data_IF_280459648150
#
_entry.id   IF_280459648150
#
_cell.length_a   1.000
_cell.length_b   1.000
_cell.length_c   1.000
_cell.angle_alpha   90.00
_cell.angle_beta   90.00
_cell.angle_gamma   90.00
#
_symmetry.space_group_name_H-M   'P 1'
#
loop_
_entity.id
_entity.type
_entity.pdbx_description
1 polymer ?
#
# COMPACT_ATOMS: atom_id res chain seq x y z
N UNK A 1 -16.20 -14.82 20.36
CA UNK A 1 -14.86 -15.57 18.46
C UNK A 1 -15.50 -16.56 18.90
N UNK A 2 -16.40 -16.87 18.06
CA UNK A 2 -16.78 -18.79 17.54
C UNK A 2 -17.73 -18.00 16.41
N UNK A 3 -17.34 -17.73 15.54
CA UNK A 3 -18.54 -16.97 14.27
C UNK A 3 -19.40 -18.61 13.23
N UNK A 4 -17.92 -19.02 13.61
CA UNK A 4 -17.94 -20.42 12.42
C UNK A 4 -18.02 -21.69 13.15
N UNK A 5 -17.29 -21.84 14.36
CA UNK A 5 -17.09 -22.73 15.39
C UNK A 5 -18.29 -23.59 16.06
N UNK A 6 -19.30 -22.49 16.63
CA UNK A 6 -20.52 -23.27 16.84
C UNK A 6 -21.13 -24.41 16.20
N UNK A 7 -21.22 -23.47 14.61
CA UNK A 7 -21.73 -24.66 13.49
C UNK A 7 -21.16 -25.11 13.43
N UNK A 8 -19.80 -25.55 13.34
CA UNK A 8 -18.88 -26.94 12.93
C UNK A 8 -19.53 -27.53 14.12
N UNK A 9 -19.58 -26.99 14.93
CA UNK A 9 -19.62 -28.37 16.36
C UNK A 9 -20.66 -28.56 16.47
N UNK A 10 -21.95 -28.01 16.02
CA UNK A 10 -23.54 -28.62 15.67
C UNK A 10 -23.42 -29.88 14.56
N UNK A 11 -22.79 -29.56 13.70
CA UNK A 11 -22.56 -30.13 12.60
C UNK A 11 -21.53 -31.35 13.18
N UNK A 12 -20.67 -31.65 13.49
CA UNK A 12 -19.76 -32.73 14.35
C UNK A 12 -20.32 -33.14 15.19
N UNK A 13 -21.37 -33.34 15.97
CA UNK A 13 -21.82 -33.67 16.98
C UNK A 13 -23.04 -34.24 16.10
N UNK A 14 -23.60 -33.93 15.19
CA UNK A 14 -24.70 -34.67 14.66
C UNK A 14 -24.01 -35.57 13.98
N UNK A 15 -23.54 -35.60 13.41
CA UNK A 15 -22.82 -36.75 12.86
C UNK A 15 -22.22 -37.80 13.42
N UNK A 16 -21.66 -37.44 14.41
CA UNK A 16 -21.09 -38.44 15.35
C UNK A 16 -22.93 -38.91 16.20
N UNK A 17 -23.35 -38.26 16.23
CA UNK A 17 -25.30 -38.86 16.82
C UNK A 17 -25.15 -39.91 15.54
N UNK A 18 -25.65 -39.24 14.48
CA UNK A 18 -25.68 -40.45 12.95
C UNK A 18 -24.87 -41.67 13.28
N UNK A 19 -23.63 -41.38 13.24
CA UNK A 19 -22.36 -42.74 13.34
C UNK A 19 -23.35 -43.55 15.14
N UNK A 20 -23.39 -42.51 16.14
CA UNK A 20 -23.76 -43.56 17.07
C UNK A 20 -25.07 -44.43 17.03
N UNK A 21 -26.31 -43.83 16.24
CA UNK A 21 -27.32 -44.55 15.77
C UNK A 21 -27.78 -45.96 14.79
N UNK A 22 -26.45 -45.82 14.22
CA UNK A 22 -26.45 -46.20 12.99
C UNK A 22 -25.67 -47.49 13.19
N UNK A 23 -24.31 -47.99 14.81
CA UNK A 23 -23.73 -48.56 15.26
C UNK A 23 -23.96 -49.12 16.66
N UNK A 24 -25.08 -48.70 16.70
CA UNK A 24 -25.81 -48.95 18.29
C UNK A 24 -24.34 -48.20 19.14
N UNK A 25 -23.69 -47.47 19.28
CA UNK A 25 -22.97 -46.97 20.41
C UNK A 25 -23.55 -46.17 20.90
N UNK A 26 -23.27 -45.57 22.04
CA UNK A 26 -23.91 -44.70 23.26
C UNK A 26 -23.65 -43.45 22.84
N UNK A 27 -25.14 -42.91 22.50
CA UNK A 27 -25.71 -41.81 22.32
C UNK A 27 -25.03 -40.80 22.99
N UNK A 28 -24.30 -40.34 24.24
CA UNK A 28 -23.84 -39.47 25.00
C UNK A 28 -22.41 -39.10 24.37
N UNK A 29 -21.99 -40.10 23.20
CA UNK A 29 -20.08 -39.71 22.99
C UNK A 29 -20.79 -38.27 22.20
N UNK A 30 -21.77 -38.53 21.50
CA UNK A 30 -22.24 -37.37 20.49
C UNK A 30 -22.04 -35.79 21.16
N UNK A 31 -22.59 -36.05 22.68
CA UNK A 31 -22.91 -34.98 23.86
C UNK A 31 -21.60 -34.46 24.04
N UNK A 32 -20.49 -35.35 24.34
CA UNK A 32 -19.26 -35.38 24.63
C UNK A 32 -18.07 -34.50 23.27
N UNK A 33 -18.83 -34.80 22.15
CA UNK A 33 -18.52 -34.26 20.83
C UNK A 33 -18.55 -32.55 21.16
N UNK A 34 -20.25 -32.30 21.50
CA UNK A 34 -20.68 -30.66 20.93
C UNK A 34 -19.92 -30.24 22.33
N UNK A 35 -20.30 -30.71 23.21
CA UNK A 35 -18.85 -30.07 24.77
C UNK A 35 -17.53 -29.64 24.34
N UNK A 36 -16.76 -31.04 24.07
CA UNK A 36 -15.58 -31.23 23.85
C UNK A 36 -14.78 -31.23 22.20
N UNK A 37 -15.04 -30.46 21.43
CA UNK A 37 -15.47 -31.06 19.89
C UNK A 37 -13.72 -31.85 19.78
N UNK A 38 -12.41 -31.63 20.37
CA UNK A 38 -11.24 -31.79 20.93
C UNK A 38 -11.47 -33.05 20.88
N UNK A 39 -12.40 -33.83 21.56
CA UNK A 39 -12.10 -35.39 21.79
C UNK A 39 -12.76 -36.20 20.89
N UNK A 40 -13.45 -35.22 19.80
CA UNK A 40 -13.74 -36.36 18.17
C UNK A 40 -12.91 -37.22 18.01
N UNK A 41 -11.05 -36.76 18.03
CA UNK A 41 -10.65 -37.97 17.20
C UNK A 41 -10.47 -39.13 18.29
N UNK A 42 -10.46 -39.27 19.63
CA UNK A 42 -10.35 -40.20 20.08
C UNK A 42 -11.77 -40.92 20.63
N UNK A 43 -12.82 -40.43 20.02
CA UNK A 43 -14.16 -41.51 19.56
C UNK A 43 -14.28 -41.68 18.16
N UNK A 44 -13.75 -41.18 17.40
CA UNK A 44 -13.11 -42.04 16.19
C UNK A 44 -12.66 -42.89 16.17
N UNK A 45 -11.11 -43.21 17.02
CA UNK A 45 -10.42 -44.04 17.17
C UNK A 45 -11.20 -45.57 17.96
N UNK A 46 -12.05 -45.09 18.89
CA UNK A 46 -12.71 -45.88 19.55
C UNK A 46 -13.47 -46.82 19.04
N UNK A 47 -14.41 -46.53 17.68
CA UNK A 47 -15.16 -47.05 16.73
C UNK A 47 -15.56 -48.05 16.13
N UNK A 48 -14.20 -48.99 16.15
CA UNK A 48 -13.70 -49.81 15.22
C UNK A 48 -14.57 -50.34 13.94
N UNK A 49 -13.98 -50.64 13.13
CA UNK A 49 -13.48 -50.63 11.34
C UNK A 49 -13.43 -49.99 10.40
N UNK A 50 -12.44 -50.03 9.45
CA UNK A 50 -12.61 -49.92 7.93
C UNK A 50 -12.05 -48.53 7.53
N UNK A 51 -12.84 -47.17 8.16
CA UNK A 51 -12.72 -46.04 7.65
C UNK A 51 -12.15 -44.88 8.83
N UNK A 52 -11.18 -45.02 9.78
CA UNK A 52 -10.59 -44.18 10.83
C UNK A 52 -9.94 -43.37 10.24
N UNK A 53 -9.45 -43.55 9.57
CA UNK A 53 -8.22 -42.88 8.65
C UNK A 53 -8.90 -41.78 7.49
N UNK A 54 -9.99 -42.41 6.78
CA UNK A 54 -10.63 -41.28 6.34
C UNK A 54 -11.35 -40.26 7.17
N UNK A 55 -12.21 -40.55 7.94
CA UNK A 55 -13.24 -39.86 9.24
C UNK A 55 -11.94 -38.96 9.96
N UNK A 56 -10.72 -39.32 10.65
CA UNK A 56 -9.66 -38.52 11.11
C UNK A 56 -9.19 -37.42 9.98
N UNK A 57 -8.78 -38.06 8.89
CA UNK A 57 -8.65 -37.10 7.82
C UNK A 57 -9.41 -35.80 7.83
N UNK A 58 -10.99 -36.57 7.17
CA UNK A 58 -11.87 -35.73 7.30
C UNK A 58 -11.88 -34.17 8.28
N UNK A 59 -12.14 -34.67 9.61
CA UNK A 59 -12.09 -34.00 11.03
C UNK A 59 -10.68 -32.67 10.61
N UNK A 60 -9.69 -33.52 10.62
CA UNK A 60 -8.36 -32.86 10.37
C UNK A 60 -8.52 -31.78 9.22
N UNK A 61 -8.64 -31.82 8.35
CA UNK A 61 -9.29 -30.75 7.20
C UNK A 61 -10.36 -29.45 7.55
N UNK A 62 -11.36 -30.41 8.16
CA UNK A 62 -12.78 -29.18 8.29
C UNK A 62 -12.01 -28.36 9.77
N UNK A 63 -11.08 -28.87 10.53
CA UNK A 63 -10.66 -28.25 11.87
C UNK A 63 -9.62 -26.97 11.23
N UNK A 64 -8.82 -27.86 10.40
CA UNK A 64 -7.95 -26.56 10.15
C UNK A 64 -8.61 -25.74 9.20
N UNK A 65 -9.20 -26.15 8.34
CA UNK A 65 -10.15 -24.97 7.73
C UNK A 65 -11.70 -23.81 8.75
N UNK A 66 -11.81 -24.31 9.93
CA UNK A 66 -12.51 -23.51 10.60
C UNK A 66 -11.33 -22.71 11.51
N UNK A 67 -10.50 -23.38 11.75
CA UNK A 67 -9.76 -22.31 12.54
C UNK A 67 -9.16 -21.45 11.57
N UNK A 68 -8.58 -21.76 10.29
CA UNK A 68 -7.80 -20.52 9.41
C UNK A 68 -9.17 -19.93 9.16
N UNK A 69 -10.57 -20.06 9.19
CA UNK A 69 -11.55 -19.04 8.68
C UNK A 69 -11.85 -18.11 9.75
N UNK A 70 -11.94 -18.75 11.20
CA UNK A 70 -12.20 -17.97 11.98
C UNK A 70 -10.92 -16.98 12.37
N UNK A 71 -9.60 -17.66 12.50
CA UNK A 71 -8.08 -16.33 12.33
C UNK A 71 -8.48 -15.24 11.23
N UNK A 72 -8.86 -15.89 10.39
CA UNK A 72 -9.49 -14.76 8.57
C UNK A 72 -10.11 -13.72 9.21
N UNK A 73 -11.43 -14.34 9.48
CA UNK A 73 -12.48 -13.22 10.14
C UNK A 73 -12.03 -12.37 11.06
N UNK A 74 -11.57 -12.84 12.15
CA UNK A 74 -10.99 -12.07 13.57
C UNK A 74 -10.14 -11.13 12.75
N UNK A 75 -8.98 -11.27 12.35
CA UNK A 75 -7.95 -10.28 11.52
C UNK A 75 -8.71 -9.13 10.60
N UNK A 76 -9.49 -9.43 9.77
CA UNK A 76 -10.23 -8.51 9.65
C UNK A 76 -11.34 -7.61 10.20
N UNK A 77 -12.40 -8.38 11.42
CA UNK A 77 -12.27 -7.30 12.04
C UNK A 77 -11.49 -6.91 13.18
N UNK A 78 -11.31 -7.08 13.72
CA UNK A 78 -9.63 -6.60 14.73
C UNK A 78 -9.00 -5.68 13.86
N UNK A 79 -8.75 -5.62 12.29
CA UNK A 79 -8.44 -4.43 11.54
C UNK A 79 -9.77 -3.64 11.89
N UNK A 80 -10.57 -3.99 11.16
CA UNK A 80 -12.37 -2.99 10.78
C UNK A 80 -12.63 -2.32 11.91
N UNK A 81 -12.27 -2.94 13.20
CA UNK A 81 -12.77 -2.63 14.40
C UNK A 81 -11.33 -1.64 15.51
N UNK A 82 -10.69 -1.66 15.06
CA UNK A 82 -9.21 -1.26 15.99
C UNK A 82 -9.49 0.22 16.12
N UNK A 83 -10.39 1.01 15.86
CA UNK A 83 -10.52 2.29 16.42
C UNK A 83 -11.84 2.94 16.38
N UNK A 84 -13.04 1.74 16.59
CA UNK A 84 -14.21 1.89 16.86
C UNK A 84 -14.85 2.71 17.99
N UNK A 85 -13.92 2.53 19.11
CA UNK A 85 -14.24 3.27 20.79
C UNK A 85 -13.40 4.18 20.53
N UNK A 86 -13.15 5.33 19.26
CA UNK A 86 -12.41 6.03 19.53
C UNK A 86 -13.42 7.33 18.92
N UNK A 87 -13.69 8.76 19.34
CA UNK A 87 -14.07 9.94 19.04
C UNK A 87 -14.27 9.93 17.28
N UNK A 88 -15.44 9.87 16.90
CA UNK A 88 -15.42 10.09 15.14
C UNK A 88 -14.73 11.23 14.56
N UNK A 89 -13.97 12.38 15.41
CA UNK A 89 -13.12 13.13 14.62
C UNK A 89 -11.96 12.34 14.96
N UNK A 90 -11.31 11.72 15.73
CA UNK A 90 -10.12 10.91 16.06
C UNK A 90 -9.80 9.67 15.06
N UNK A 91 -11.06 8.97 14.59
CA UNK A 91 -10.87 8.05 13.93
C UNK A 91 -10.81 8.31 12.10
N UNK A 92 -11.44 9.93 11.81
CA UNK A 92 -10.89 10.24 10.55
C UNK A 92 -9.66 10.80 10.71
N UNK A 93 -8.77 11.41 11.92
CA UNK A 93 -7.66 11.60 11.54
C UNK A 93 -6.96 10.59 11.25
N UNK A 94 -7.30 9.56 12.20
CA UNK A 94 -6.58 8.74 11.91
C UNK A 94 -5.97 7.58 10.23
N UNK A 95 -7.45 7.89 9.80
CA UNK A 95 -7.80 7.41 8.27
C UNK A 95 -6.98 8.61 7.25
N UNK A 96 -6.98 9.82 7.70
CA UNK A 96 -6.52 10.57 7.05
C UNK A 96 -4.69 10.01 7.08
N UNK A 97 -4.44 10.76 7.92
CA UNK A 97 -2.98 10.18 8.53
C UNK A 97 -2.41 9.20 7.94
N UNK A 98 -3.26 7.59 7.56
CA UNK A 98 -2.87 6.09 7.31
C UNK A 98 -2.64 6.40 5.49
N UNK A 99 -3.92 7.34 4.94
CA UNK A 99 -3.94 7.75 3.63
C UNK A 99 -2.52 8.37 2.90
N UNK A 100 -2.29 9.41 3.96
CA UNK A 100 -1.31 10.32 4.11
C UNK A 100 0.02 9.69 3.92
N UNK A 101 0.33 9.03 4.72
CA UNK A 101 1.17 7.42 4.89
C UNK A 101 1.05 7.09 3.10
N UNK A 102 0.52 6.21 3.17
CA UNK A 102 0.26 5.27 2.15
C UNK A 102 0.43 5.40 1.03
N UNK A 103 0.49 7.14 0.59
CA UNK A 103 0.14 7.77 -0.59
C UNK A 103 1.42 8.13 -1.16
N UNK A 104 2.06 8.88 0.14
CA UNK A 104 3.42 9.07 0.53
C UNK A 104 4.64 8.00 -0.04
N UNK A 105 3.89 6.44 0.45
CA UNK A 105 5.49 5.76 0.31
C UNK A 105 5.53 5.26 -1.06
N UNK A 106 4.14 5.30 -1.77
CA UNK A 106 3.79 5.04 -3.17
C UNK A 106 4.38 5.75 -4.09
N UNK A 107 4.51 7.09 -4.07
CA UNK A 107 4.76 7.81 -4.91
C UNK A 107 6.14 8.03 -4.71
N UNK A 108 6.68 7.74 -3.69
CA UNK A 108 8.03 7.65 -3.64
C UNK A 108 9.02 6.26 -3.76
N UNK A 109 8.13 5.58 -3.92
CA UNK A 109 8.83 4.21 -4.48
C UNK A 109 8.69 3.85 -6.00
N UNK A 110 7.58 4.99 -6.72
CA UNK A 110 7.29 5.04 -7.87
C UNK A 110 8.59 5.83 -8.31
N UNK A 111 8.90 6.92 -7.95
CA UNK A 111 9.71 7.99 -8.46
C UNK A 111 11.14 7.13 -8.79
N UNK A 112 11.71 5.72 -7.29
CA UNK A 112 12.63 5.33 -7.22
C UNK A 112 12.74 4.36 -8.57
N UNK A 113 11.58 3.99 -8.93
CA UNK A 113 11.30 2.71 -10.15
C UNK A 113 11.65 3.69 -11.24
N UNK A 114 11.13 4.95 -11.73
CA UNK A 114 11.47 5.83 -12.77
C UNK A 114 13.05 5.99 -12.57
N UNK A 115 13.69 6.34 -11.67
CA UNK A 115 15.40 6.61 -11.90
C UNK A 115 15.80 5.55 -12.69
N UNK A 116 15.77 4.38 -11.90
CA UNK A 116 16.10 2.93 -12.44
C UNK A 116 15.43 2.89 -14.17
N UNK A 117 14.54 3.03 -14.38
CA UNK A 117 14.20 3.08 -15.52
C UNK A 117 14.60 4.22 -16.90
N UNK A 118 14.95 5.49 -16.34
CA UNK A 118 15.67 6.32 -16.97
C UNK A 118 17.00 6.57 -17.63
N UNK A 119 17.59 5.60 -16.96
CA UNK A 119 18.89 5.43 -17.69
C UNK A 119 19.00 4.96 -19.40
N UNK A 120 19.02 6.31 -20.22
CA UNK A 120 19.11 5.94 -21.73
C UNK A 120 18.57 4.18 -21.97
N UNK A 121 17.67 4.03 -22.78
CA UNK A 121 16.80 2.77 -22.99
C UNK A 121 16.70 2.82 -24.92
N UNK A 122 17.21 2.31 -25.45
CA UNK A 122 17.58 2.42 -27.19
C UNK A 122 16.36 1.73 -28.08
N UNK A 123 15.08 0.90 -26.98
CA UNK A 123 14.15 0.19 -28.11
C UNK A 123 12.90 0.40 -27.74
N UNK A 124 11.94 0.85 -28.86
CA UNK A 124 10.73 1.00 -29.03
C UNK A 124 9.63 1.08 -27.77
N UNK A 125 9.81 -0.64 -27.94
CA UNK A 125 8.97 -1.20 -27.04
C UNK A 125 9.31 -0.63 -24.73
N UNK A 126 10.26 -0.12 -25.21
CA UNK A 126 10.69 0.14 -23.76
C UNK A 126 10.23 2.31 -23.51
N UNK A 127 10.38 2.87 -24.23
CA UNK A 127 9.87 3.83 -24.37
C UNK A 127 8.20 4.30 -24.20
N UNK A 128 7.26 2.80 -25.13
CA UNK A 128 5.96 3.18 -24.94
C UNK A 128 5.63 2.49 -23.36
N UNK A 129 6.64 1.63 -22.58
CA UNK A 129 6.31 1.30 -21.24
C UNK A 129 6.69 2.71 -20.50
N UNK A 130 7.90 3.11 -20.65
CA UNK A 130 8.13 4.49 -19.63
C UNK A 130 6.96 5.51 -19.66
N UNK A 131 6.20 5.92 -21.31
CA UNK A 131 5.61 7.07 -21.00
C UNK A 131 4.13 6.53 -20.34
N UNK A 132 3.54 4.66 -20.31
CA UNK A 132 2.26 4.62 -19.43
C UNK A 132 2.98 4.66 -17.93
N UNK A 133 3.72 4.08 -17.62
CA UNK A 133 4.61 4.45 -16.54
C UNK A 133 4.75 5.95 -15.62
N UNK A 134 5.07 6.64 -16.45
CA UNK A 134 4.63 8.42 -16.15
C UNK A 134 3.44 8.71 -16.12
N UNK A 135 2.77 7.70 -16.48
CA UNK A 135 1.08 8.12 -16.52
C UNK A 135 0.70 7.65 -15.36
N UNK A 136 1.00 6.34 -14.81
CA UNK A 136 0.84 6.25 -13.74
C UNK A 136 1.80 7.22 -12.05
N UNK A 137 2.75 7.35 -12.38
CA UNK A 137 3.08 8.14 -11.50
C UNK A 137 2.83 9.19 -11.21
N UNK A 138 1.92 10.19 -12.34
CA UNK A 138 1.26 11.45 -12.14
C UNK A 138 0.11 10.96 -11.33
N UNK A 139 -0.44 10.03 -11.40
CA UNK A 139 -1.68 9.10 -10.71
C UNK A 139 -1.44 9.26 -9.80
N UNK A 140 -0.37 8.68 -8.66
CA UNK A 140 0.08 8.28 -7.98
C UNK A 140 0.57 10.02 -7.37
N UNK A 141 0.88 11.02 -7.80
CA UNK A 141 1.77 12.22 -7.47
C UNK A 141 0.01 12.86 -7.32
N UNK A 142 -0.77 13.26 -7.74
CA UNK A 142 -2.14 13.65 -8.27
C UNK A 142 -3.26 12.57 -6.71
N UNK A 143 -3.02 11.73 -6.20
CA UNK A 143 -3.62 11.26 -5.15
C UNK A 143 -2.67 11.43 -3.92
N UNK A 144 -1.60 11.68 -4.11
CA UNK A 144 -0.52 12.55 -2.69
C UNK A 144 -1.17 13.82 -2.48
N UNK A 145 -1.13 14.83 -3.43
CA UNK A 145 -1.63 15.89 -3.72
C UNK A 145 -3.28 15.52 -2.73
N UNK A 146 -4.26 15.12 -3.30
CA UNK A 146 -5.28 15.12 -2.76
C UNK A 146 -5.21 14.78 -1.10
N UNK A 147 -4.83 13.54 -0.93
CA UNK A 147 -4.43 13.14 0.18
C UNK A 147 -3.73 14.53 1.10
N UNK A 148 -2.59 15.29 1.20
CA UNK A 148 -2.44 16.31 1.64
C UNK A 148 -3.63 17.40 1.82
N UNK A 149 -4.25 17.65 0.83
CA UNK A 149 -5.34 18.64 1.22
C UNK A 149 -6.55 18.42 1.71
N UNK A 150 -6.95 16.92 1.45
CA UNK A 150 -7.56 16.53 2.66
C UNK A 150 -7.51 16.45 4.07
N UNK A 151 -5.76 16.28 4.39
CA UNK A 151 -5.53 16.45 5.43
C UNK A 151 -5.16 17.93 6.58
N UNK A 152 -4.83 18.66 5.52
CA UNK A 152 -4.68 20.26 5.91
C UNK A 152 -6.34 20.88 6.31
N UNK A 153 -7.16 20.45 5.12
CA UNK A 153 -8.63 20.99 5.33
C UNK A 153 -8.97 20.29 6.67
N UNK A 154 -9.06 19.32 7.16
CA UNK A 154 -9.54 18.56 8.01
C UNK A 154 -8.98 19.53 9.42
N UNK A 155 -7.38 19.52 9.61
CA UNK A 155 -7.09 20.17 10.68
C UNK A 155 -7.23 21.23 10.85
N UNK A 156 -7.32 22.30 9.49
CA UNK A 156 -8.04 23.29 9.66
C UNK A 156 -9.48 23.68 10.59
N UNK A 157 -10.73 22.52 9.93
CA UNK A 157 -11.81 22.56 10.35
C UNK A 157 -12.19 22.12 11.83
N UNK A 158 -11.25 21.60 12.28
CA UNK A 158 -10.98 20.86 13.66
C UNK A 158 -9.80 21.35 14.51
N UNK A 159 -9.33 22.65 14.42
CA UNK A 159 -8.61 23.64 14.61
C UNK A 159 -8.58 23.38 16.65
N UNK A 160 -9.84 23.58 17.02
CA UNK A 160 -9.85 23.61 18.33
C UNK A 160 -9.63 21.86 18.84
N UNK A 161 -9.87 21.12 18.30
CA UNK A 161 -9.91 19.70 18.75
C UNK A 161 -8.68 19.18 18.71
N UNK A 162 -8.08 19.53 17.96
CA UNK A 162 -6.28 19.52 17.48
C UNK A 162 -6.05 19.96 18.79
N UNK A 163 -6.19 21.57 19.06
CA UNK A 163 -5.53 22.10 20.04
C UNK A 163 -5.23 21.21 21.15
N UNK A 164 -6.59 21.48 21.62
CA UNK A 164 -7.34 20.64 22.86
C UNK A 164 -6.49 19.16 23.26
N UNK A 165 -5.96 18.34 22.20
CA UNK A 165 -6.00 17.08 22.33
C UNK A 165 -4.49 16.85 22.54
N UNK A 166 -3.60 17.68 22.27
CA UNK A 166 -2.35 18.38 21.53
C UNK A 166 -1.86 17.46 21.04
N UNK A 167 -2.59 17.45 19.69
CA UNK A 167 -2.16 16.92 18.74
C UNK A 167 -1.43 17.44 17.93
N UNK A 168 -0.30 18.25 18.65
CA UNK A 168 0.71 19.33 17.48
C UNK A 168 1.27 19.29 16.39
N UNK A 169 1.54 17.71 16.71
CA UNK A 169 1.93 17.41 15.36
C UNK A 169 1.31 16.89 13.71
N UNK A 170 0.35 17.42 14.07
CA UNK A 170 -0.90 17.38 13.34
C UNK A 170 -0.85 18.87 12.35
N UNK A 171 0.04 19.93 13.39
CA UNK A 171 -0.03 21.11 12.72
C UNK A 171 1.35 21.28 11.97
N UNK A 172 2.67 20.11 12.42
CA UNK A 172 3.69 19.90 11.91
C UNK A 172 3.57 19.92 10.49
N UNK A 173 2.65 18.53 10.41
CA UNK A 173 2.45 18.13 8.89
C UNK A 173 2.02 18.82 8.02
N UNK A 174 0.71 20.03 8.60
CA UNK A 174 0.24 21.15 7.85
C UNK A 174 1.30 22.29 7.14
N UNK A 175 2.09 22.52 8.40
CA UNK A 175 3.52 23.57 8.56
C UNK A 175 4.48 22.84 7.52
N UNK A 176 4.75 21.21 6.74
CA UNK A 176 5.50 21.35 5.94
C UNK A 176 4.94 21.22 4.63
N UNK A 177 3.95 20.64 4.68
CA UNK A 177 3.50 20.36 2.85
C UNK A 177 3.17 21.74 2.45
N UNK A 178 2.50 23.02 3.45
CA UNK A 178 2.45 24.36 2.78
C UNK A 178 3.72 24.85 3.18
N UNK A 179 4.87 24.81 3.21
CA UNK A 179 6.15 25.22 2.95
C UNK A 179 6.70 24.85 1.18
N UNK A 180 7.31 26.49 1.27
CA UNK A 180 7.75 26.81 -0.21
C UNK A 180 8.65 25.76 -1.09
N UNK A 181 9.49 25.11 -0.01
CA UNK A 181 9.97 24.38 -0.96
C UNK A 181 9.23 22.78 -0.99
N UNK A 182 8.68 22.49 0.00
CA UNK A 182 7.90 21.16 -0.96
C UNK A 182 6.86 21.60 -1.61
N UNK A 183 6.67 22.85 -2.12
CA UNK A 183 5.34 23.29 -3.02
C UNK A 183 6.25 23.00 -4.46
N UNK A 184 7.56 23.46 -4.48
CA UNK A 184 8.69 24.42 -5.70
C UNK A 184 8.68 22.41 -6.10
N UNK A 185 9.08 21.58 -5.24
CA UNK A 185 9.34 20.14 -5.13
C UNK A 185 8.27 19.73 -6.49
N UNK A 186 7.46 19.52 -5.81
CA UNK A 186 6.12 19.31 -6.44
C UNK A 186 5.70 19.40 -8.17
N UNK A 187 5.83 21.28 -7.92
CA UNK A 187 5.69 21.71 -9.11
C UNK A 187 6.83 21.33 -10.44
N UNK A 188 8.28 21.30 -9.66
CA UNK A 188 9.69 20.74 -10.11
C UNK A 188 9.31 19.35 -10.72
N UNK A 189 8.26 18.89 -10.06
CA UNK A 189 8.32 17.03 -10.73
C UNK A 189 7.25 17.02 -11.72
N UNK A 190 6.71 17.68 -11.64
CA UNK A 190 5.21 18.40 -12.97
C UNK A 190 6.22 18.08 -14.18
N UNK A 191 6.99 19.15 -14.17
CA UNK A 191 7.64 19.61 -15.27
C UNK A 191 8.81 18.85 -16.03
N UNK A 192 9.09 17.59 -15.04
CA UNK A 192 10.83 17.00 -15.46
C UNK A 192 9.25 15.80 -16.11
N UNK A 193 8.20 15.80 -15.50
CA UNK A 193 7.45 14.43 -16.09
C UNK A 193 6.93 14.56 -17.11
N UNK A 194 6.63 16.09 -17.53
CA UNK A 194 5.75 16.62 -18.41
C UNK A 194 7.04 16.58 -20.06
N UNK A 195 8.30 16.84 -19.69
CA UNK A 195 9.30 17.13 -20.67
C UNK A 195 9.55 15.43 -20.99
N UNK A 196 9.94 14.98 -19.72
CA UNK A 196 10.32 13.43 -20.30
C UNK A 196 9.46 12.73 -21.25
N UNK A 197 7.99 12.96 -20.91
CA UNK A 197 6.78 11.77 -21.56
C UNK A 197 6.65 12.54 -23.25
N UNK A 198 6.99 14.11 -23.58
CA UNK A 198 6.93 14.76 -24.49
C UNK A 198 8.51 14.38 -25.52
N UNK A 199 9.68 14.59 -24.90
CA UNK A 199 10.57 13.67 -25.62
C UNK A 199 10.01 12.18 -26.04
N UNK A 200 10.09 10.79 -25.26
CA UNK A 200 9.62 9.69 -25.13
C UNK A 200 8.77 9.80 -26.30
N UNK A 201 7.48 10.09 -26.24
CA UNK A 201 6.27 10.67 -27.72
C UNK A 201 7.07 10.84 -28.91
N UNK A 202 7.65 11.80 -28.33
CA UNK A 202 8.34 12.30 -30.12
C UNK A 202 9.57 11.34 -30.54
N UNK A 203 10.15 10.63 -30.02
CA UNK A 203 11.65 9.58 -30.15
C UNK A 203 10.45 8.17 -30.40
N UNK A 204 9.28 7.97 -30.21
CA UNK A 204 8.58 6.89 -30.04
C UNK A 204 7.80 6.71 -31.86
N UNK A 205 7.53 8.29 -31.86
CA UNK A 205 6.56 8.19 -33.37
C UNK A 205 7.59 8.56 -34.53
N UNK A 206 9.16 9.23 -34.41
CA UNK A 206 10.15 9.67 -35.25
C UNK A 206 11.36 8.37 -34.89
N UNK A 207 11.12 6.91 -34.05
CA UNK A 207 12.26 6.48 -33.89
C UNK A 207 13.03 5.53 -35.33
N UNK A 208 12.72 5.75 -36.20
CA UNK A 208 13.56 5.24 -37.38
C UNK A 208 14.19 6.73 -37.70
N UNK A 209 13.66 7.85 -38.51
CA UNK A 209 14.40 8.90 -38.60
C UNK A 209 15.20 9.43 -37.41
N UNK A 210 14.85 9.02 -36.15
CA UNK A 210 16.07 9.40 -35.59
C UNK A 210 17.46 8.36 -35.59
N UNK A 211 17.19 7.35 -35.45
CA UNK A 211 17.95 6.34 -35.54
C UNK A 211 18.45 5.83 -36.56
N UNK A 212 18.08 6.05 -37.58
CA UNK A 212 18.83 5.96 -38.93
C UNK A 212 19.57 7.32 -39.50
N UNK A 213 19.42 8.73 -38.70
CA UNK A 213 19.87 9.71 -39.05
C UNK A 213 19.46 10.11 -40.14
N UNK A 214 18.22 9.48 -40.80
CA UNK A 214 17.46 10.06 -42.05
C UNK A 214 17.18 11.32 -42.42
N UNK A 215 17.06 12.31 -41.19
CA UNK A 215 16.87 13.28 -41.39
C UNK A 215 17.17 14.85 -39.80
N UNK A 216 17.51 15.28 -40.74
CA UNK A 216 18.23 16.60 -40.06
C UNK A 216 17.32 17.50 -39.09
N UNK A 217 16.01 17.55 -39.82
CA UNK A 217 14.97 18.49 -38.97
C UNK A 217 14.70 17.94 -37.93
N UNK A 218 14.89 16.02 -37.69
CA UNK A 218 14.40 15.52 -36.87
C UNK A 218 14.59 15.36 -35.57
N UNK A 219 16.23 15.12 -36.01
CA UNK A 219 17.77 15.18 -35.31
C UNK A 219 17.44 16.50 -34.13
N UNK A 220 17.74 17.43 -35.11
CA UNK A 220 17.61 19.03 -34.48
C UNK A 220 16.67 19.08 -33.66
N UNK A 221 15.14 18.46 -33.72
CA UNK A 221 13.92 18.62 -33.01
C UNK A 221 14.21 17.63 -31.59
N UNK A 222 14.88 16.40 -32.06
CA UNK A 222 14.97 15.88 -30.93
C UNK A 222 16.08 16.39 -29.68
N UNK A 223 17.40 17.26 -29.83
CA UNK A 223 18.03 17.68 -29.40
C UNK A 223 17.62 18.36 -28.87
N UNK A 224 16.06 19.50 -29.24
CA UNK A 224 15.41 20.54 -28.36
C UNK A 224 15.03 20.21 -27.32
N UNK A 225 14.29 18.63 -27.39
CA UNK A 225 13.16 18.06 -26.79
C UNK A 225 14.35 17.54 -25.57
N UNK A 226 15.31 17.39 -25.73
CA UNK A 226 16.41 16.39 -25.06
C UNK A 226 16.92 17.36 -23.95
N UNK A 227 17.10 18.74 -24.67
CA UNK A 227 17.47 19.70 -23.27
C UNK A 227 16.94 20.26 -22.83
N UNK A 228 15.39 20.52 -23.08
CA UNK A 228 14.16 20.74 -22.21
C UNK A 228 14.20 19.85 -21.59
N UNK A 229 14.08 18.41 -21.16
CA UNK A 229 14.17 17.22 -20.52
C UNK A 229 15.11 17.36 -19.61
N UNK A 230 16.45 17.59 -20.35
CA UNK A 230 17.56 17.59 -19.14
C UNK A 230 17.82 18.82 -18.13
N UNK A 231 17.21 20.34 -18.80
CA UNK A 231 17.24 21.26 -18.17
C UNK A 231 15.91 21.08 -16.73
N UNK A 232 14.53 20.39 -17.16
CA UNK A 232 13.74 19.76 -16.34
C UNK A 232 14.30 18.83 -15.41
N UNK A 233 15.23 17.58 -15.55
CA UNK A 233 15.97 17.06 -15.17
C UNK A 233 16.60 17.65 -13.36
N UNK A 234 17.64 18.57 -14.09
CA UNK A 234 18.79 19.70 -13.35
C UNK A 234 17.83 20.28 -12.48
N UNK A 235 16.56 21.13 -12.83
CA UNK A 235 16.01 21.91 -11.81
C UNK A 235 15.11 20.90 -10.78
N UNK A 236 14.85 19.31 -11.05
CA UNK A 236 13.95 18.61 -10.43
C UNK A 236 15.14 18.28 -9.48
N UNK A 237 16.12 17.89 -9.27
CA UNK A 237 17.15 17.34 -8.61
C UNK A 237 17.70 18.37 -7.95
N UNK A 238 17.55 19.38 -8.06
CA UNK A 238 18.34 20.58 -7.34
C UNK A 238 17.10 20.67 -6.42
N UNK A 239 15.54 20.71 -6.58
CA UNK A 239 14.51 21.01 -5.51
C UNK A 239 14.42 20.04 -4.53
N UNK A 240 14.42 18.67 -5.44
CA UNK A 240 14.35 17.74 -4.94
C UNK A 240 15.71 17.58 -3.13
N UNK A 241 16.96 17.83 -4.02
CA UNK A 241 17.90 17.70 -2.76
C UNK A 241 17.50 19.08 -1.62
N UNK A 242 16.96 20.25 -1.86
CA UNK A 242 16.52 21.16 -0.90
C UNK A 242 15.63 20.37 -0.13
N UNK A 243 14.61 19.55 -0.44
CA UNK A 243 13.12 18.99 0.13
C UNK A 243 13.77 18.06 1.27
N UNK A 244 14.97 17.03 0.56
CA UNK A 244 15.45 16.39 1.63
C UNK A 244 16.28 16.71 2.52
N UNK A 245 16.92 17.96 2.40
CA UNK A 245 17.90 18.99 3.83
C UNK A 245 16.55 19.65 4.31
N UNK A 246 15.52 20.25 3.56
CA UNK A 246 14.39 20.65 4.97
C UNK A 246 13.61 19.70 5.47
N UNK A 247 13.43 18.22 4.88
CA UNK A 247 12.44 17.35 5.19
C UNK A 247 13.35 16.64 6.82
N UNK A 248 15.15 16.71 6.20
CA UNK A 248 15.69 15.85 7.32
C UNK A 248 15.57 17.27 8.80
N UNK A 249 16.12 18.32 8.68
CA UNK A 249 16.00 19.16 9.51
C UNK A 249 14.78 19.34 10.37
N UNK A 250 13.80 19.43 9.39
CA UNK A 250 12.34 18.94 9.92
C UNK A 250 11.88 17.93 11.10
N UNK A 251 11.99 16.87 10.40
CA UNK A 251 11.93 15.66 11.18
C UNK A 251 13.12 15.72 12.86
N UNK A 252 14.29 16.38 12.21
CA UNK A 252 15.47 16.92 13.74
C UNK A 252 14.76 17.17 14.76
N UNK A 253 13.64 18.47 14.02
CA UNK A 253 12.67 19.05 15.04
C UNK A 253 11.94 18.76 15.78
N UNK A 254 10.92 17.66 14.77
CA UNK A 254 9.28 17.34 15.16
C UNK A 254 9.93 15.48 14.82
N UNK A 255 10.42 14.99 15.19
CA UNK A 255 10.24 13.40 15.37
C UNK A 255 8.87 12.68 15.43
N UNK A 256 8.27 13.34 16.17
CA UNK A 256 6.86 12.22 16.06
C UNK A 256 5.78 12.09 14.50
N UNK A 257 6.57 13.13 13.67
CA UNK A 257 6.12 13.43 12.39
C UNK A 257 6.69 12.83 11.01
N UNK A 258 7.92 12.21 11.83
CA UNK A 258 8.55 11.13 10.70
C UNK A 258 8.05 10.12 10.07
N UNK A 259 6.78 9.23 10.62
CA UNK A 259 5.89 8.21 9.80
C UNK A 259 4.78 9.13 8.97
N UNK A 260 4.69 10.16 8.79
CA UNK A 260 3.82 11.14 7.90
C UNK A 260 4.37 11.51 6.91
N UNK A 261 5.83 11.49 7.13
CA UNK A 261 6.76 12.24 5.97
C UNK A 261 7.28 10.83 4.82
N UNK A 262 7.73 11.37 3.64
CA UNK A 262 8.48 10.46 3.06
C UNK A 262 9.88 9.86 3.56
N UNK A 263 10.05 8.78 3.92
CA UNK A 263 11.56 7.92 4.82
C UNK A 263 12.39 8.80 4.67
N UNK A 264 13.57 8.99 5.28
CA UNK A 264 14.70 9.92 5.34
C UNK A 264 15.87 9.12 4.39
N UNK A 265 15.50 9.99 3.34
CA UNK A 265 16.53 9.47 2.16
C UNK A 265 17.76 10.11 1.95
N UNK A 266 18.88 9.26 1.66
CA UNK A 266 20.08 10.43 1.87
C UNK A 266 20.09 10.88 0.54
N UNK A 267 21.10 11.77 0.38
CA UNK A 267 20.59 12.80 -0.88
C UNK A 267 21.65 12.50 -2.06
N UNK A 268 22.66 11.32 -1.70
CA UNK A 268 23.49 11.04 -2.64
C UNK A 268 22.46 9.99 -3.53
N UNK A 269 21.72 9.20 -2.95
CA UNK A 269 20.60 8.08 -4.53
C UNK A 269 20.33 9.00 -5.30
N UNK A 270 20.00 9.89 -5.56
CA UNK A 270 19.69 10.85 -6.24
C UNK A 270 20.65 12.16 -7.34
N UNK A 271 21.06 11.43 -7.30
CA UNK A 271 22.41 11.92 -8.33
C UNK A 271 22.04 11.30 -9.75
N UNK A 272 20.80 11.56 -10.44
CA UNK A 272 20.45 10.87 -11.81
C UNK A 272 21.20 10.79 -12.60
N UNK A 273 22.06 11.62 -12.88
CA UNK A 273 23.46 12.32 -13.96
C UNK A 273 24.66 12.67 -13.40
N UNK A 274 25.56 12.08 -12.32
CA UNK A 274 26.65 12.11 -12.17
C UNK A 274 27.51 11.16 -13.05
#
# INVERSE_FOLDING_TARGET
>A
MYYIYFSFVFILSGWMLLECNRRSLPKWWAAIVFTSPVTTPYFIFKSRKGQRLTLLMIFLVCFSFVIASEIFIYSKMKTKYRYVHLPPVTRQLIRYSEILKQTTQNLDNYLVKLEQQSKVQSKVEKLEQTIIFIGELRHNMHDNQAAIKQMVEFVEKHRDFVTRKDLQWVYEIKRFYNNRIVIAHFKSLENYLDNFETLLRFCDQNFDAITKAESTIHLKNYDEYYLRYRRAVDSHNRFNVKRIEFQNDFIERYPEIKEYLPTKRQTEAFRLWE
#
